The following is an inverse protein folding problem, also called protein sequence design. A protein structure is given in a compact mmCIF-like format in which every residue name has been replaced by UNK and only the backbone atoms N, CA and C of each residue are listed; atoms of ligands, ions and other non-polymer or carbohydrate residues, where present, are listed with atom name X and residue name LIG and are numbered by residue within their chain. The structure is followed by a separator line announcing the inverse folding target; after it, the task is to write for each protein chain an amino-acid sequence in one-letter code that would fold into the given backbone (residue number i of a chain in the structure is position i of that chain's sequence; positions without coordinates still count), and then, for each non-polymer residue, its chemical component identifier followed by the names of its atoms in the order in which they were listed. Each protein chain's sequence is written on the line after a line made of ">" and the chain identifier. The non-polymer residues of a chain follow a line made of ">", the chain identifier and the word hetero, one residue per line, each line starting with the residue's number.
data_IF_903064283232
#
_entry.id   IF_903064283232
#
_cell.length_a   1.000
_cell.length_b   1.000
_cell.length_c   1.000
_cell.angle_alpha   90.00
_cell.angle_beta   90.00
_cell.angle_gamma   90.00
#
_symmetry.space_group_name_H-M   'P 1'
#
loop_
_entity.id
_entity.type
_entity.pdbx_description
1 polymer ?
#
# COMPACT_ATOMS: atom_id res chain seq x y z
N UNK A 1 -4.33 -8.46 -30.85
CA UNK A 1 -5.00 -7.48 -30.70
C UNK A 1 -3.56 -6.42 -29.54
N UNK A 2 -2.75 -5.02 -29.64
CA UNK A 2 -1.86 -4.65 -28.93
C UNK A 2 -2.50 -4.47 -27.56
N UNK A 3 -1.73 -4.58 -26.50
CA UNK A 3 -2.59 -4.37 -25.21
C UNK A 3 -2.82 -2.76 -25.43
N UNK A 4 -3.54 -1.86 -24.51
CA UNK A 4 -3.89 -0.72 -24.00
C UNK A 4 -3.09 -0.88 -23.00
N UNK A 5 -2.77 0.66 -23.31
CA UNK A 5 -1.87 1.50 -22.05
C UNK A 5 -2.90 1.26 -20.46
N UNK A 6 -4.36 1.32 -20.83
CA UNK A 6 -5.05 1.01 -19.68
C UNK A 6 -5.13 -0.06 -19.41
N UNK A 7 -4.87 -1.50 -19.79
CA UNK A 7 -4.72 -2.38 -19.57
C UNK A 7 -3.65 -3.28 -18.87
N UNK A 8 -2.41 -2.44 -19.18
CA UNK A 8 -1.53 -2.57 -18.77
C UNK A 8 -1.29 -2.03 -17.34
N UNK A 9 -1.66 -0.97 -16.94
CA UNK A 9 -1.96 0.03 -15.60
C UNK A 9 -2.60 -0.71 -14.68
N UNK A 10 -3.94 -1.46 -15.31
CA UNK A 10 -4.91 -2.28 -14.64
C UNK A 10 -3.93 -3.39 -14.50
N UNK A 11 -3.12 -4.00 -14.70
CA UNK A 11 -2.67 -5.54 -14.38
C UNK A 11 -1.23 -5.07 -13.41
N UNK A 12 -0.92 -4.02 -13.58
CA UNK A 12 0.25 -3.49 -12.43
C UNK A 12 -0.43 -3.30 -11.08
N UNK A 13 -1.57 -2.66 -11.20
CA UNK A 13 -2.52 -2.08 -10.18
C UNK A 13 -2.88 -3.91 -9.09
N UNK A 14 -3.69 -4.53 -10.61
CA UNK A 14 -3.44 -6.00 -9.56
C UNK A 14 -3.08 -6.27 -9.02
N UNK A 15 -1.41 -6.77 -9.25
CA UNK A 15 -0.25 -7.14 -8.42
C UNK A 15 -0.30 -6.66 -7.21
N UNK A 16 -0.45 -5.54 -7.68
CA UNK A 16 0.09 -4.33 -6.01
C UNK A 16 -1.41 -4.62 -5.31
N UNK A 17 -2.18 -4.61 -5.75
CA UNK A 17 -3.86 -5.39 -4.83
C UNK A 17 -3.33 -6.57 -4.26
N UNK A 18 -2.93 -7.67 -5.43
CA UNK A 18 -2.67 -8.93 -4.28
C UNK A 18 -1.52 -8.81 -3.17
N UNK A 19 -0.59 -7.94 -3.35
CA UNK A 19 0.91 -7.90 -2.63
C UNK A 19 0.02 -7.07 -1.05
N UNK A 20 -1.23 -6.15 -1.28
CA UNK A 20 -2.08 -5.55 -0.23
C UNK A 20 -2.86 -6.59 0.49
N UNK A 21 -3.51 -7.14 -0.56
CA UNK A 21 -3.93 -8.56 0.38
C UNK A 21 -3.13 -9.66 1.45
N UNK A 22 -1.96 -9.86 0.69
CA UNK A 22 -1.20 -10.55 1.60
C UNK A 22 -0.80 -9.99 2.87
N UNK A 23 -0.50 -8.95 2.68
CA UNK A 23 -0.63 -7.81 3.88
C UNK A 23 -1.68 -7.86 4.89
N UNK A 24 -3.35 -7.60 4.39
CA UNK A 24 -4.39 -7.72 5.00
C UNK A 24 -4.02 -9.00 5.83
N UNK A 25 -4.16 -9.78 5.25
CA UNK A 25 -4.05 -11.43 5.88
C UNK A 25 -2.97 -11.88 6.91
N UNK A 26 -1.22 -11.18 6.88
CA UNK A 26 -0.71 -11.46 8.24
C UNK A 26 -0.88 -10.23 9.04
N UNK A 27 -1.44 -9.50 8.85
CA UNK A 27 -2.57 -8.14 10.04
C UNK A 27 -3.36 -9.33 10.50
N UNK A 28 -4.30 -9.62 9.79
CA UNK A 28 -5.20 -11.08 10.67
C UNK A 28 -4.52 -12.07 11.61
N UNK A 29 -3.99 -12.31 10.68
CA UNK A 29 -3.32 -14.05 11.39
C UNK A 29 -2.56 -13.16 12.71
N UNK A 30 -1.48 -12.20 12.36
CA UNK A 30 -1.43 -11.45 13.82
C UNK A 30 -2.44 -11.19 14.91
N UNK A 31 -3.60 -10.97 14.61
CA UNK A 31 -4.78 -10.67 15.55
C UNK A 31 -5.68 -11.36 16.04
N UNK A 32 -5.41 -12.68 15.27
CA UNK A 32 -5.98 -13.58 15.88
C UNK A 32 -5.53 -15.07 15.99
N UNK A 33 -4.66 -15.51 15.46
CA UNK A 33 -3.94 -16.89 15.45
C UNK A 33 -2.46 -17.10 15.71
N UNK A 34 -1.63 -16.23 15.79
CA UNK A 34 -0.33 -16.19 15.64
C UNK A 34 -0.01 -16.20 17.09
N UNK A 35 1.01 -17.43 17.55
CA UNK A 35 2.16 -17.75 18.32
C UNK A 35 2.63 -16.35 18.76
N UNK A 36 2.73 -15.81 20.07
CA UNK A 36 3.13 -14.82 21.03
C UNK A 36 4.68 -15.46 19.95
N UNK A 37 5.35 -15.90 19.93
CA UNK A 37 6.58 -16.55 19.61
C UNK A 37 7.21 -16.05 18.42
N UNK A 38 6.20 -16.54 17.73
CA UNK A 38 5.63 -15.66 16.18
C UNK A 38 6.20 -14.50 15.74
N UNK A 39 5.61 -13.51 16.74
CA UNK A 39 5.93 -11.89 16.74
C UNK A 39 7.12 -11.46 15.85
N UNK A 40 8.15 -11.77 16.47
CA UNK A 40 9.95 -10.83 15.44
C UNK A 40 9.63 -11.13 14.12
N UNK A 41 9.15 -12.50 13.59
CA UNK A 41 9.01 -13.11 12.40
C UNK A 41 8.08 -12.29 11.80
N UNK A 42 6.70 -12.13 12.25
CA UNK A 42 5.64 -11.32 11.42
C UNK A 42 6.29 -9.76 11.34
N UNK A 43 6.99 -9.05 12.18
CA UNK A 43 7.29 -7.77 12.37
C UNK A 43 7.97 -7.85 10.86
N UNK A 44 9.26 -8.34 10.94
CA UNK A 44 10.13 -8.77 9.54
C UNK A 44 9.15 -8.87 8.28
N UNK A 45 8.05 -9.70 8.29
CA UNK A 45 7.27 -10.27 7.41
C UNK A 45 6.66 -8.82 6.55
N UNK A 46 6.56 -7.86 7.81
CA UNK A 46 5.26 -6.83 7.43
C UNK A 46 5.96 -5.77 7.50
N UNK A 47 7.41 -5.70 7.60
CA UNK A 47 8.31 -4.45 7.23
C UNK A 47 8.36 -4.54 5.98
N UNK A 48 9.08 -5.92 5.67
CA UNK A 48 8.97 -6.19 3.93
C UNK A 48 8.11 -6.24 2.59
N UNK A 49 6.66 -6.11 3.62
CA UNK A 49 5.65 -6.00 2.82
C UNK A 49 5.68 -4.58 2.30
N UNK A 50 5.44 -4.09 3.70
CA UNK A 50 5.35 -2.85 3.54
C UNK A 50 6.27 -1.71 2.53
N UNK A 51 7.56 -1.82 2.68
CA UNK A 51 8.79 -1.59 1.49
C UNK A 51 8.05 -1.87 -0.45
N UNK A 52 8.02 -2.92 -0.19
CA UNK A 52 7.87 -3.60 -1.67
C UNK A 52 6.39 -2.66 -2.10
N UNK A 53 5.44 -2.20 -1.28
CA UNK A 53 4.50 -1.77 -1.90
C UNK A 53 4.96 -0.10 -1.58
N UNK A 54 5.69 0.18 -0.95
CA UNK A 54 5.74 1.58 -1.26
C UNK A 54 6.82 1.62 -2.42
N UNK A 55 7.74 1.08 -2.61
CA UNK A 55 8.87 0.58 -3.57
C UNK A 55 7.88 0.66 -5.17
N UNK A 56 6.94 -0.21 -5.49
CA UNK A 56 5.90 -0.18 -6.23
C UNK A 56 5.32 1.11 -6.60
N UNK A 57 4.44 1.84 -5.45
CA UNK A 57 3.70 2.68 -5.72
C UNK A 57 3.70 4.39 -5.63
N UNK A 58 5.41 3.95 -5.67
CA UNK A 58 6.59 5.60 -5.62
C UNK A 58 6.85 5.56 -6.84
N UNK A 59 7.12 4.40 -7.77
CA UNK A 59 7.93 3.85 -8.40
C UNK A 59 8.20 5.09 -10.14
N UNK A 60 8.97 4.93 -10.75
CA UNK A 60 9.20 5.82 -12.25
C UNK A 60 8.45 4.96 -13.00
N UNK A 61 7.91 3.39 -13.05
CA UNK A 61 7.04 2.58 -14.04
C UNK A 61 5.84 2.78 -13.27
N UNK A 62 5.52 3.14 -12.20
CA UNK A 62 3.87 3.34 -12.06
C UNK A 62 3.70 4.71 -12.41
N UNK A 63 4.59 5.64 -12.28
CA UNK A 63 4.08 6.87 -12.69
C UNK A 63 4.03 6.99 -14.21
N UNK A 64 4.92 6.11 -15.39
CA UNK A 64 5.06 6.37 -16.72
C UNK A 64 3.53 5.32 -17.13
N UNK A 65 3.42 4.39 -16.38
CA UNK A 65 2.28 3.52 -16.84
C UNK A 65 0.67 5.00 -16.22
N UNK A 66 0.51 5.66 -15.41
CA UNK A 66 0.01 5.80 -15.33
C UNK A 66 -0.29 7.33 -16.44
N UNK A 67 0.61 8.03 -16.57
CA UNK A 67 1.14 8.80 -18.02
C UNK A 67 0.59 8.64 -19.24
N UNK A 68 0.88 7.35 -19.63
CA UNK A 68 0.44 6.29 -20.82
C UNK A 68 -0.75 6.17 -21.25
N UNK A 69 -1.63 5.97 -19.83
CA UNK A 69 -3.15 5.81 -19.84
C UNK A 69 -3.67 6.80 -19.66
N UNK A 70 -2.97 8.07 -19.70
CA UNK A 70 -3.92 9.36 -19.31
C UNK A 70 -4.01 9.66 -20.77
N UNK A 71 -2.36 9.72 -21.47
CA UNK A 71 -2.62 9.96 -22.75
C UNK A 71 -3.09 9.41 -23.81
N UNK A 72 -3.50 8.01 -23.79
CA UNK A 72 -4.31 7.09 -24.14
C UNK A 72 -5.86 7.65 -24.26
N UNK A 73 -6.41 7.92 -22.73
CA UNK A 73 -7.49 8.69 -22.59
C UNK A 73 -7.97 10.04 -23.45
N UNK A 74 -7.10 10.98 -23.45
CA UNK A 74 -7.33 11.44 -24.34
C UNK A 74 -7.54 11.74 -25.88
N UNK A 75 -6.68 10.72 -26.17
CA UNK A 75 -7.05 10.78 -27.98
C UNK A 75 -8.17 10.04 -28.09
N UNK A 76 -8.58 9.36 -26.81
CA UNK A 76 -10.19 8.16 -27.32
C UNK A 76 -10.88 9.52 -27.13
N UNK A 77 -11.23 10.21 -26.35
CA UNK A 77 -12.30 11.62 -25.89
C UNK A 77 -12.27 12.63 -27.22
N UNK A 78 -11.29 12.53 -27.66
CA UNK A 78 -11.42 13.21 -29.31
C UNK A 78 -12.08 12.64 -30.06
N UNK A 79 -12.11 11.15 -30.22
CA UNK A 79 -12.97 10.81 -31.08
C UNK A 79 -14.39 9.52 -30.57
N UNK A 80 -14.62 9.65 -29.91
CA UNK A 80 -15.60 8.71 -29.59
C UNK A 80 -17.11 9.87 -28.32
N UNK A 81 -18.01 9.01 -28.57
CA UNK A 81 -18.81 9.63 -28.38
C UNK A 81 -19.48 9.01 -26.62
N UNK A 82 -18.93 8.13 -26.42
CA UNK A 82 -19.03 7.28 -24.26
C UNK A 82 -18.21 7.82 -23.59
N UNK A 83 -18.77 9.61 -23.07
CA UNK A 83 -17.91 10.63 -22.52
C UNK A 83 -18.26 10.23 -20.90
N UNK A 84 -19.14 9.48 -20.17
CA UNK A 84 -19.13 8.99 -19.23
C UNK A 84 -18.14 8.08 -18.80
N UNK A 85 -17.97 6.89 -19.49
CA UNK A 85 -16.79 5.82 -19.38
C UNK A 85 -15.72 6.77 -19.51
N UNK A 86 -15.27 7.70 -20.26
CA UNK A 86 -14.08 8.24 -20.20
C UNK A 86 -14.01 8.71 -18.92
N UNK A 87 -14.48 9.54 -18.58
CA UNK A 87 -14.98 10.40 -16.92
C UNK A 87 -14.90 9.64 -16.14
N UNK A 88 -15.26 8.19 -16.27
CA UNK A 88 -14.82 7.55 -14.79
C UNK A 88 -13.42 7.44 -14.94
N UNK A 89 -12.44 7.20 -15.98
CA UNK A 89 -11.52 6.74 -16.17
C UNK A 89 -10.50 7.66 -15.91
N UNK A 90 -10.94 9.43 -16.63
CA UNK A 90 -10.23 10.09 -15.80
C UNK A 90 -10.31 10.69 -14.49
N UNK A 91 -11.32 9.89 -13.63
CA UNK A 91 -11.38 9.73 -12.19
C UNK A 91 -9.92 9.11 -11.68
N UNK A 92 -10.24 7.89 -11.92
CA UNK A 92 -9.45 7.24 -11.20
C UNK A 92 -7.86 7.32 -11.96
N UNK A 93 -7.62 8.25 -12.77
CA UNK A 93 -6.25 8.62 -13.03
C UNK A 93 -5.96 9.74 -11.74
N UNK A 94 -6.75 10.45 -12.02
CA UNK A 94 -6.41 12.01 -11.07
C UNK A 94 -6.51 11.51 -9.68
N UNK A 95 -7.17 10.25 -9.08
CA UNK A 95 -6.88 9.20 -7.79
C UNK A 95 -5.83 8.93 -7.44
N UNK A 96 -5.12 8.12 -8.51
CA UNK A 96 -3.48 7.57 -8.73
C UNK A 96 -2.85 8.44 -9.02
N UNK A 97 -2.78 9.29 -9.09
CA UNK A 97 -1.90 10.52 -9.33
C UNK A 97 -1.60 11.61 -8.10
N UNK A 98 -2.96 11.40 -7.28
CA UNK A 98 -2.76 11.90 -6.03
C UNK A 98 -1.80 10.87 -5.19
N UNK A 99 -2.39 9.71 -5.05
CA UNK A 99 -1.85 8.95 -4.29
C UNK A 99 -0.28 8.65 -4.22
N UNK A 100 0.19 8.78 -6.03
CA UNK A 100 1.63 8.25 -6.49
C UNK A 100 2.05 9.57 -5.82
N UNK A 101 1.96 10.43 -5.75
CA UNK A 101 2.69 12.45 -5.55
C UNK A 101 2.49 12.26 -3.92
N UNK A 102 1.67 11.42 -3.00
CA UNK A 102 1.98 11.25 -1.66
C UNK A 102 2.82 10.24 -0.93
N UNK A 103 2.57 8.74 -2.17
CA UNK A 103 3.72 7.83 -1.88
C UNK A 103 5.02 8.58 -1.76
N UNK A 104 5.31 8.89 -3.20
CA UNK A 104 6.98 9.80 -3.67
C UNK A 104 7.12 10.18 -2.63
N UNK A 105 6.43 11.45 -1.75
CA UNK A 105 7.26 12.02 -0.89
C UNK A 105 7.75 11.33 0.31
N UNK A 106 7.47 10.35 0.80
CA UNK A 106 7.65 9.66 1.74
C UNK A 106 9.07 9.09 2.13
N UNK A 107 9.65 9.03 2.61
CA UNK A 107 11.11 8.52 3.17
C UNK A 107 10.71 6.84 2.82
N UNK A 108 11.11 6.02 2.26
CA UNK A 108 11.68 4.61 1.96
C UNK A 108 11.59 4.08 4.01
N UNK A 109 12.74 4.97 4.30
CA UNK A 109 13.06 3.99 5.66
C UNK A 109 12.37 4.52 6.85
N UNK A 110 11.64 5.54 6.58
CA UNK A 110 10.25 6.28 7.18
C UNK A 110 9.00 5.27 7.32
N UNK A 111 8.72 5.03 5.75
CA UNK A 111 8.03 3.64 5.69
C UNK A 111 8.24 1.96 6.30
N UNK A 112 9.21 1.61 6.66
CA UNK A 112 9.73 0.74 6.99
C UNK A 112 9.96 0.90 8.22
N UNK A 113 10.29 1.99 9.26
CA UNK A 113 9.90 1.99 10.59
C UNK A 113 9.12 2.27 11.43
N UNK A 114 7.97 2.64 10.50
CA UNK A 114 6.42 2.81 10.68
C UNK A 114 5.87 1.51 10.75
N UNK A 115 6.28 0.60 9.82
CA UNK A 115 5.64 -0.75 9.71
C UNK A 115 5.79 -1.94 10.44
N UNK A 116 7.39 -1.66 11.15
CA UNK A 116 7.83 -2.23 12.58
C UNK A 116 7.53 -1.64 13.58
N UNK A 117 7.52 -0.69 13.90
CA UNK A 117 7.04 0.11 15.21
C UNK A 117 5.79 -0.14 15.54
N UNK A 118 4.64 -0.27 14.42
CA UNK A 118 3.04 -0.79 14.21
C UNK A 118 3.03 -2.14 14.71
N UNK A 119 3.68 -2.78 14.50
CA UNK A 119 4.04 -4.53 14.80
C UNK A 119 4.04 -4.85 16.37
N UNK A 120 5.32 -4.32 16.11
CA UNK A 120 5.84 -4.01 17.52
C UNK A 120 4.78 -3.68 19.24
N UNK A 121 4.68 -2.49 18.49
CA UNK A 121 3.56 -1.37 19.03
C UNK A 121 2.50 -2.06 19.63
N UNK A 122 1.71 -3.32 18.95
CA UNK A 122 0.41 -3.54 18.91
C UNK A 122 0.76 -5.00 19.45
N UNK A 123 1.85 -5.81 19.71
CA UNK A 123 2.27 -6.82 20.58
C UNK A 123 2.23 -6.42 22.02
N UNK A 124 3.06 -5.04 22.36
CA UNK A 124 2.92 -5.05 23.55
C UNK A 124 1.98 -4.07 24.02
N UNK A 125 0.88 -3.57 23.60
CA UNK A 125 0.39 -2.90 23.71
C UNK A 125 -0.75 -4.01 24.60
N UNK A 126 -0.92 -5.32 23.40
CA UNK A 126 -1.57 -6.54 23.80
C UNK A 126 -1.34 -7.11 25.41
N UNK A 127 -0.28 -7.10 25.18
CA UNK A 127 0.63 -7.43 26.80
C UNK A 127 0.17 -6.36 28.12
N UNK A 128 0.69 -5.17 27.49
CA UNK A 128 0.18 -4.26 28.39
C UNK A 128 -1.15 -4.07 29.26
N UNK A 129 -2.39 -4.67 27.71
CA UNK A 129 -3.60 -4.61 28.12
C UNK A 129 -3.96 -5.85 29.35
N UNK A 130 -3.69 -6.83 28.98
CA UNK A 130 -3.43 -8.27 29.49
C UNK A 130 -3.15 -8.18 30.68
N UNK A 131 -2.29 -7.57 31.36
CA UNK A 131 -1.63 -7.00 32.82
C UNK A 131 -1.76 -6.02 33.15
N UNK A 132 -2.59 -5.07 32.58
CA UNK A 132 -2.91 -4.03 32.96
C UNK A 132 -2.00 -3.37 33.44
N UNK A 133 -1.33 -3.11 32.71
CA UNK A 133 0.01 -2.51 33.57
C UNK A 133 0.50 -1.81 31.64
N UNK A 134 0.22 -0.16 31.78
CA UNK A 134 0.50 0.78 30.69
C UNK A 134 2.17 1.12 30.39
N UNK A 135 3.20 0.72 31.62
CA UNK A 135 4.32 1.31 31.56
C UNK A 135 5.28 -0.46 30.15
N UNK A 136 4.39 -1.27 29.91
CA UNK A 136 4.75 -2.12 28.74
C UNK A 136 4.71 -1.51 27.51
N UNK A 137 3.74 -1.03 27.38
CA UNK A 137 3.42 -0.41 25.91
C UNK A 137 4.25 0.80 25.81
N UNK A 138 4.13 1.83 26.95
CA UNK A 138 4.70 3.06 26.97
C UNK A 138 6.20 3.50 25.67
N UNK A 139 7.37 2.73 26.28
CA UNK A 139 8.40 2.73 25.25
C UNK A 139 8.21 2.79 23.54
N UNK A 140 6.92 1.93 23.65
CA UNK A 140 6.67 1.34 22.13
C UNK A 140 5.47 2.91 21.79
N UNK A 141 5.18 3.39 22.12
CA UNK A 141 3.91 4.35 22.08
C UNK A 141 5.04 6.16 21.76
N UNK A 142 6.03 5.60 22.60
CA UNK A 142 7.15 7.10 22.34
C UNK A 142 8.03 7.25 20.83
N UNK A 143 7.87 5.57 20.52
CA UNK A 143 8.15 5.58 18.94
C UNK A 143 7.46 5.74 17.81
N UNK A 144 6.59 6.21 17.78
CA UNK A 144 5.07 6.29 17.14
C UNK A 144 4.94 7.64 16.59
#
# INVERSE_FOLDING_TARGET
>A
MAETHWNKLGAYLKETQILGSIQNTLYWDQNTGMPKKGASWRSEQLTYIAKVLHERNSSEEFSNLIQSAKNELADIERNSDNQLFIKDKERNISLLLKEFNRERNLDPKLVESLAKAKSKGYESWQEAKEKSDFKIFLPFFEEL
#
